data_IF_868747353665
#
_entry.id   IF_868747353665
#
_cell.length_a   1.000
_cell.length_b   1.000
_cell.length_c   1.000
_cell.angle_alpha   90.00
_cell.angle_beta   90.00
_cell.angle_gamma   90.00
#
_symmetry.space_group_name_H-M   'P 1'
#
loop_
_entity.id
_entity.type
_entity.pdbx_description
1 polymer ?
#
# COMPACT_ATOMS: atom_id res chain seq x y z
N UNK A 1 18.52 7.56 10.85
CA UNK A 1 17.37 6.90 11.41
C UNK A 1 17.14 6.89 12.83
N UNK A 2 15.52 6.12 12.47
CA UNK A 2 15.00 6.14 13.98
C UNK A 2 14.92 5.08 14.66
N UNK A 3 14.95 5.39 15.82
CA UNK A 3 14.97 4.27 16.82
C UNK A 3 14.01 3.90 17.43
N UNK A 4 13.69 2.10 17.43
CA UNK A 4 12.27 1.92 17.81
C UNK A 4 11.91 1.40 19.09
N UNK A 5 11.53 1.35 19.78
CA UNK A 5 11.48 0.82 21.47
C UNK A 5 11.00 -0.55 20.78
N UNK A 6 10.52 -2.19 21.60
CA UNK A 6 10.54 -2.88 21.26
C UNK A 6 8.97 -3.21 21.12
N UNK A 7 7.94 -2.48 22.15
CA UNK A 7 6.84 -2.14 22.14
C UNK A 7 6.38 -1.24 20.84
N UNK A 8 6.77 -0.26 20.41
CA UNK A 8 6.65 -0.34 19.05
C UNK A 8 7.11 -1.10 17.92
N UNK A 9 7.76 -2.19 17.78
CA UNK A 9 7.84 -3.02 16.80
C UNK A 9 7.21 -4.05 17.20
N UNK A 10 6.77 -4.24 18.15
CA UNK A 10 5.55 -5.61 18.69
C UNK A 10 3.96 -4.93 18.10
N UNK A 11 3.91 -3.16 18.43
CA UNK A 11 2.38 -2.78 18.10
C UNK A 11 2.40 -2.98 16.48
N UNK A 12 3.77 -2.54 15.84
CA UNK A 12 3.56 -2.73 14.43
C UNK A 12 3.27 -3.60 13.48
N UNK A 13 3.69 -4.72 13.95
CA UNK A 13 3.87 -6.14 13.83
C UNK A 13 2.75 -7.04 14.09
N UNK A 14 1.96 -7.08 15.43
CA UNK A 14 0.97 -6.81 15.65
C UNK A 14 -0.51 -6.46 14.70
N UNK A 15 -0.37 -5.34 13.91
CA UNK A 15 -1.35 -4.71 13.66
C UNK A 15 -1.24 -4.88 12.26
N UNK A 16 0.20 -5.40 11.58
CA UNK A 16 0.50 -6.37 10.18
C UNK A 16 -0.12 -7.16 10.54
N UNK A 17 -0.06 -7.68 11.49
CA UNK A 17 -0.69 -9.73 11.36
C UNK A 17 -2.09 -9.75 11.13
N UNK A 18 -3.04 -8.71 11.33
CA UNK A 18 -4.34 -8.62 10.98
C UNK A 18 -4.63 -8.01 9.30
N UNK A 19 -3.76 -7.77 9.18
CA UNK A 19 -3.96 -7.22 7.30
C UNK A 19 -3.95 -8.26 6.62
N UNK A 20 -5.09 -8.12 6.25
CA UNK A 20 -5.65 -9.05 4.61
C UNK A 20 -5.03 -8.24 3.31
N UNK A 21 -4.00 -8.32 2.55
CA UNK A 21 -3.23 -7.29 2.02
C UNK A 21 -4.23 -7.56 0.68
N UNK A 22 -4.92 -9.42 0.18
CA UNK A 22 -5.92 -9.03 -0.83
C UNK A 22 -6.90 -8.13 -0.86
N UNK A 23 -7.46 -7.85 0.41
CA UNK A 23 -8.64 -6.97 0.66
C UNK A 23 -7.85 -5.31 0.84
N UNK A 24 -6.98 -5.08 1.50
CA UNK A 24 -6.57 -4.02 1.53
C UNK A 24 -6.02 -3.36 1.02
N UNK A 25 -5.26 -3.86 0.13
CA UNK A 25 -4.56 -3.27 -0.72
C UNK A 25 -4.92 -2.67 -1.95
N UNK A 26 -5.44 -4.02 -2.29
CA UNK A 26 -6.70 -2.74 -3.69
C UNK A 26 -7.63 -1.34 -3.01
N UNK A 27 -8.02 -1.75 -2.15
CA UNK A 27 -8.88 -0.87 -1.04
C UNK A 27 -8.61 0.93 -0.85
N UNK A 28 -6.66 0.50 -0.41
CA UNK A 28 -6.15 1.37 -0.24
C UNK A 28 -5.77 2.08 -1.65
N UNK A 29 -5.07 1.86 -2.38
CA UNK A 29 -4.79 1.96 -3.61
C UNK A 29 -6.42 2.61 -4.53
N UNK A 30 -6.96 2.65 -4.78
CA UNK A 30 -8.28 2.84 -5.11
C UNK A 30 -8.63 4.19 -3.90
N UNK A 31 -8.66 3.99 -2.84
CA UNK A 31 -9.52 5.05 -2.48
C UNK A 31 -8.30 6.73 -2.54
N UNK A 32 -6.71 5.93 -2.72
CA UNK A 32 -6.09 7.06 -2.95
C UNK A 32 -6.36 7.93 -4.65
N UNK A 33 -6.83 6.80 -5.13
CA UNK A 33 -7.16 7.72 -6.78
C UNK A 33 -8.53 8.38 -7.25
N UNK A 34 -9.49 7.62 -6.00
CA UNK A 34 -10.50 8.45 -5.98
C UNK A 34 -10.71 9.83 -4.85
N UNK A 35 -9.86 9.81 -3.52
CA UNK A 35 -9.99 10.77 -2.58
C UNK A 35 -8.87 11.79 -3.41
N UNK A 36 -7.59 11.83 -4.34
CA UNK A 36 -6.52 12.31 -4.65
C UNK A 36 -6.51 12.41 -6.20
N UNK A 37 -7.43 12.59 -7.07
CA UNK A 37 -7.66 12.21 -8.63
C UNK A 37 -6.27 12.81 -9.10
N UNK A 38 -5.71 13.78 -8.65
CA UNK A 38 -3.64 13.92 -9.06
C UNK A 38 -3.23 12.88 -9.70
N UNK A 39 -3.23 11.73 -8.23
CA UNK A 39 -2.38 10.67 -8.51
C UNK A 39 -2.37 10.43 -9.63
N UNK A 40 -3.73 10.20 -10.15
CA UNK A 40 -3.87 8.82 -11.57
C UNK A 40 -3.21 9.22 -12.51
N UNK A 41 -2.26 10.58 -12.89
CA UNK A 41 -1.64 10.75 -13.87
C UNK A 41 -0.32 9.88 -13.85
N UNK A 42 -0.13 9.00 -12.72
CA UNK A 42 1.05 8.58 -13.01
C UNK A 42 0.52 6.99 -13.11
N UNK A 43 -0.62 6.84 -13.56
CA UNK A 43 -0.95 5.25 -13.37
C UNK A 43 -1.97 5.15 -14.91
N UNK A 44 -1.35 5.81 -16.28
CA UNK A 44 -1.82 5.81 -17.64
C UNK A 44 -1.98 4.59 -17.76
N UNK A 45 -1.07 3.73 -17.82
CA UNK A 45 -1.28 2.37 -18.30
C UNK A 45 -2.21 1.27 -17.70
N UNK A 46 -2.97 1.83 -16.76
CA UNK A 46 -4.32 1.40 -15.76
C UNK A 46 -5.72 1.08 -16.54
N UNK A 47 -5.30 2.16 -17.45
CA UNK A 47 -6.67 2.12 -18.59
C UNK A 47 -7.91 3.23 -17.74
N UNK A 48 -8.97 2.99 -17.92
CA UNK A 48 -9.97 3.48 -17.34
C UNK A 48 -9.72 3.95 -15.95
N UNK A 49 -9.63 5.17 -15.34
CA UNK A 49 -9.84 5.42 -14.08
C UNK A 49 -10.69 6.45 -13.71
N UNK A 50 -11.66 7.15 -14.82
CA UNK A 50 -12.49 8.15 -14.94
C UNK A 50 -12.92 8.41 -13.65
N UNK A 51 -13.71 7.29 -13.28
CA UNK A 51 -14.78 7.49 -12.15
C UNK A 51 -14.80 6.44 -11.11
N UNK A 52 -15.18 6.43 -9.69
CA UNK A 52 -14.94 5.90 -8.83
C UNK A 52 -15.17 4.25 -8.81
N UNK A 53 -15.91 3.99 -9.63
CA UNK A 53 -16.88 2.73 -10.21
C UNK A 53 -15.58 2.23 -11.00
N UNK A 54 -15.19 2.95 -11.72
CA UNK A 54 -13.85 2.20 -12.83
C UNK A 54 -12.80 2.47 -12.24
N UNK A 55 -12.44 2.75 -11.25
CA UNK A 55 -11.33 2.81 -10.14
C UNK A 55 -11.62 1.34 -9.39
N UNK A 56 -12.67 1.00 -9.01
CA UNK A 56 -12.92 0.07 -7.95
C UNK A 56 -13.04 -1.53 -8.66
N UNK A 57 -13.35 -1.35 -10.43
CA UNK A 57 -13.77 -2.13 -10.85
C UNK A 57 -12.12 -2.61 -11.80
N UNK A 58 -11.19 -2.19 -11.33
CA UNK A 58 -9.78 -1.89 -12.26
C UNK A 58 -9.25 -2.88 -12.08
N UNK A 59 -8.79 -3.79 -12.38
CA UNK A 59 -8.11 -5.30 -12.13
C UNK A 59 -6.56 -4.81 -11.86
N UNK A 60 -5.92 -3.85 -12.39
CA UNK A 60 -4.39 -3.42 -12.22
C UNK A 60 -4.42 -2.38 -11.26
N UNK A 61 -5.46 -1.78 -10.46
CA UNK A 61 -5.43 -1.10 -9.77
C UNK A 61 -5.55 -1.72 -8.61
N UNK A 62 -6.23 -2.88 -8.36
CA UNK A 62 -6.69 -4.27 -7.20
C UNK A 62 -4.95 -4.99 -7.43
N UNK A 63 -4.37 -5.23 -8.35
CA UNK A 63 -2.96 -5.60 -8.45
C UNK A 63 -1.83 -4.83 -7.79
N UNK A 64 -2.28 -3.66 -8.44
CA UNK A 64 -1.00 -2.77 -8.15
C UNK A 64 -1.41 -2.36 -6.45
N UNK A 65 -2.04 -2.51 -5.68
CA UNK A 65 -2.66 -1.82 -4.70
C UNK A 65 -2.04 -3.43 -3.53
N UNK A 66 -2.22 -4.68 -4.16
CA UNK A 66 -1.44 -5.43 -3.59
C UNK A 66 0.21 -5.64 -3.61
N UNK A 67 0.58 -5.22 -4.67
CA UNK A 67 1.97 -5.17 -4.65
C UNK A 67 2.62 -3.97 -3.70
N UNK A 68 1.77 -2.89 -3.61
CA UNK A 68 2.30 -1.62 -2.45
C UNK A 68 2.08 -2.19 -1.26
N UNK A 69 1.29 -3.11 -0.93
CA UNK A 69 1.41 -3.71 0.66
C UNK A 69 2.38 -4.26 0.91
N UNK A 70 2.37 -5.68 -0.20
CA UNK A 70 3.39 -6.50 -0.08
C UNK A 70 4.71 -5.98 0.09
N UNK A 71 5.13 -4.61 -0.58
CA UNK A 71 5.96 -3.87 -0.22
C UNK A 71 6.61 -3.33 1.11
N UNK A 72 5.04 -3.09 1.44
CA UNK A 72 5.33 -2.68 3.17
C UNK A 72 5.41 -4.20 3.60
N UNK A 73 5.07 -5.29 3.86
CA UNK A 73 5.64 -6.29 4.51
C UNK A 73 7.34 -6.30 4.77
N UNK A 74 8.06 -6.08 3.74
CA UNK A 74 9.62 -6.05 3.45
C UNK A 74 9.91 -4.64 5.07
N UNK A 75 8.96 -3.90 4.92
CA UNK A 75 9.57 -2.54 5.82
C UNK A 75 9.17 -2.95 7.33
N UNK A 76 8.11 -3.62 7.81
CA UNK A 76 7.49 -4.33 8.74
C UNK A 76 8.66 -5.43 9.26
N UNK A 77 8.82 -5.80 8.59
CA UNK A 77 10.41 -7.21 8.88
C UNK A 77 11.67 -6.26 8.82
N UNK A 78 11.64 -5.71 8.59
CA UNK A 78 13.01 -4.64 8.21
C UNK A 78 13.08 -3.18 9.32
N UNK A 79 12.13 -3.05 10.09
CA UNK A 79 11.73 -1.84 10.97
C UNK A 79 13.03 -0.83 11.37
N UNK A 80 14.32 -1.79 11.25
CA UNK A 80 15.48 -0.94 11.93
C UNK A 80 16.40 0.05 10.52
N UNK A 81 16.19 -0.96 9.38
CA UNK A 81 17.00 -0.46 7.95
C UNK A 81 15.79 -0.63 7.06
N UNK A 82 14.66 0.58 7.30
CA UNK A 82 13.93 0.45 6.18
C UNK A 82 14.65 1.28 4.87
N UNK A 83 15.77 2.13 5.29
CA UNK A 83 16.41 2.84 4.48
C UNK A 83 16.77 1.92 2.79
N UNK A 84 17.80 0.85 3.76
CA UNK A 84 18.34 0.41 3.26
C UNK A 84 17.36 -0.90 2.53
N UNK A 85 16.36 -0.93 2.96
CA UNK A 85 15.46 -2.20 2.58
C UNK A 85 14.86 -1.83 1.07
N UNK A 86 15.08 -0.39 0.96
CA UNK A 86 14.10 0.18 -0.65
C UNK A 86 15.67 0.49 -1.36
N UNK A 87 17.03 0.35 -0.74
CA UNK A 87 18.04 1.27 -1.92
C UNK A 87 18.05 0.03 -2.80
#
# INVERSE_FOLDING_TARGET
MVEWSDSERSTIASVWGKINVDEIGPQALARVLIVYPLTQRYLGAFGNLSSAAAILGNPKVSEHGRTVLNALDKAVKNLDNIKGTYS
#
